data_IF_110047084746
#
_entry.id   IF_110047084746
#
_cell.length_a   1.000
_cell.length_b   1.000
_cell.length_c   1.000
_cell.angle_alpha   90.00
_cell.angle_beta   90.00
_cell.angle_gamma   90.00
#
_symmetry.space_group_name_H-M   'P 1'
#
loop_
_entity.id
_entity.type
_entity.pdbx_description
1 polymer ?
#
# COMPACT_ATOMS: atom_id res chain seq x y z
N UNK A 1 19.11 3.81 -5.08
CA UNK A 1 17.58 4.28 -5.43
C UNK A 1 16.30 3.14 -5.03
N UNK A 2 15.44 3.61 -4.31
CA UNK A 2 14.40 3.22 -3.65
C UNK A 2 13.40 4.06 -3.77
N UNK A 3 12.20 3.57 -3.83
CA UNK A 3 11.08 4.18 -3.27
C UNK A 3 10.40 3.73 -2.17
N UNK A 4 10.11 4.28 -0.71
CA UNK A 4 10.01 3.89 0.21
C UNK A 4 8.31 4.21 0.57
N UNK A 5 7.38 2.75 0.77
CA UNK A 5 5.84 3.04 1.15
C UNK A 5 5.93 2.26 2.75
N UNK A 6 4.60 2.63 2.49
CA UNK A 6 3.92 1.86 3.75
C UNK A 6 2.86 1.58 3.53
N UNK A 7 2.85 -0.35 4.10
CA UNK A 7 1.15 -0.33 4.12
C UNK A 7 0.67 -0.78 5.34
N UNK A 8 -0.58 -0.43 5.93
CA UNK A 8 -1.23 -0.76 6.63
C UNK A 8 -2.33 -1.17 7.22
N UNK A 9 -3.04 -1.61 7.59
CA UNK A 9 -4.73 -2.35 7.71
C UNK A 9 -5.16 -1.85 9.10
N UNK A 10 -6.02 -1.50 9.18
CA UNK A 10 -6.76 -1.30 10.61
C UNK A 10 -6.76 -1.87 11.57
N UNK A 11 -6.52 -1.43 12.51
CA UNK A 11 -5.95 -2.70 13.89
C UNK A 11 -7.45 -3.36 13.82
N UNK A 12 -8.50 -2.92 13.91
CA UNK A 12 -9.62 -3.59 13.92
C UNK A 12 -10.02 -4.27 12.78
N UNK A 13 -9.08 -5.04 11.96
CA UNK A 13 -8.78 -6.07 11.13
C UNK A 13 -8.09 -7.38 11.16
N UNK A 14 -7.42 -7.25 12.48
CA UNK A 14 -6.99 -8.19 13.70
C UNK A 14 -5.66 -8.83 12.34
N UNK A 15 -4.88 -8.02 11.24
CA UNK A 15 -4.39 -8.76 10.85
C UNK A 15 -3.03 -9.10 11.18
N UNK A 16 -2.82 -10.78 11.33
CA UNK A 16 -0.94 -11.48 11.79
C UNK A 16 -0.39 -10.67 11.21
N UNK A 17 0.99 -10.71 11.74
CA UNK A 17 2.42 -10.36 10.92
C UNK A 17 2.49 -11.25 9.83
N UNK A 18 2.16 -12.22 9.50
CA UNK A 18 2.62 -13.04 8.60
C UNK A 18 1.28 -12.84 7.44
N UNK A 19 0.55 -12.90 7.78
CA UNK A 19 -0.63 -12.25 6.37
C UNK A 19 -0.65 -11.03 6.20
N UNK A 20 0.14 -9.63 7.03
CA UNK A 20 0.55 -8.75 5.97
C UNK A 20 1.72 -8.75 5.33
N UNK A 21 2.81 -8.88 5.48
CA UNK A 21 3.67 -9.55 4.52
C UNK A 21 3.49 -10.58 3.44
N UNK A 22 2.32 -10.99 3.40
CA UNK A 22 1.99 -12.01 2.42
C UNK A 22 1.17 -11.12 1.49
N UNK A 23 0.24 -10.11 2.16
CA UNK A 23 -0.65 -9.13 1.39
C UNK A 23 -0.12 -8.63 0.84
N UNK A 24 1.38 -7.70 1.15
CA UNK A 24 1.95 -6.73 0.58
C UNK A 24 3.19 -7.38 -0.12
N UNK A 25 3.35 -8.74 0.20
CA UNK A 25 4.25 -9.14 -1.49
C UNK A 25 3.23 -9.34 -1.93
N UNK A 26 2.04 -9.89 -2.37
CA UNK A 26 1.20 -10.31 -3.43
C UNK A 26 0.83 -9.11 -4.17
N UNK A 27 0.51 -7.79 -3.43
CA UNK A 27 0.44 -6.61 -4.01
C UNK A 27 1.18 -6.01 -4.78
N UNK A 28 2.91 -6.02 -4.14
CA UNK A 28 3.86 -5.59 -4.85
C UNK A 28 4.14 -6.66 -6.14
N UNK A 29 4.07 -7.72 -5.93
CA UNK A 29 4.69 -8.70 -7.00
C UNK A 29 3.68 -8.97 -8.52
N UNK A 30 1.75 -8.36 -7.79
CA UNK A 30 0.87 -8.29 -8.97
C UNK A 30 1.19 -6.83 -9.58
N UNK A 31 1.75 -5.58 -9.42
CA UNK A 31 1.83 -4.79 -9.82
C UNK A 31 3.55 -4.28 -10.36
N UNK A 32 4.63 -5.22 -10.23
CA UNK A 32 5.45 -4.82 -10.09
C UNK A 32 6.24 -5.95 -10.15
N UNK A 33 6.03 -7.00 -11.42
CA UNK A 33 6.68 -8.47 -10.95
C UNK A 33 8.15 -8.43 -10.74
N UNK A 34 8.66 -7.82 -11.91
CA UNK A 34 10.13 -7.25 -12.06
C UNK A 34 11.20 -6.95 -10.82
N UNK A 35 10.53 -6.18 -9.82
CA UNK A 35 11.03 -5.59 -8.68
C UNK A 35 11.37 -5.91 -7.94
N UNK A 36 12.25 -5.77 -7.17
CA UNK A 36 13.18 -6.61 -5.78
C UNK A 36 12.71 -5.15 -4.93
N UNK A 37 12.28 -5.79 -3.94
CA UNK A 37 11.98 -4.80 -2.56
C UNK A 37 12.24 -5.64 -1.45
N UNK A 38 12.56 -4.64 -0.13
CA UNK A 38 12.41 -5.62 0.86
C UNK A 38 11.37 -4.95 1.82
N UNK A 39 11.16 -5.97 2.48
CA UNK A 39 9.71 -5.69 3.43
C UNK A 39 10.22 -5.31 5.28
N UNK A 40 9.69 -4.81 6.18
CA UNK A 40 10.27 -4.86 7.39
C UNK A 40 8.82 -4.52 8.51
N UNK A 41 8.32 -5.48 9.28
CA UNK A 41 6.79 -5.36 9.80
C UNK A 41 7.46 -4.31 11.27
N UNK A 42 6.73 -3.18 11.76
CA UNK A 42 6.60 -2.35 12.59
C UNK A 42 5.31 -2.97 13.35
N UNK A 43 5.91 -3.14 15.06
CA UNK A 43 5.34 -3.40 15.76
C UNK A 43 4.92 -2.35 17.04
N UNK A 44 5.96 -1.48 17.13
CA UNK A 44 6.13 -0.54 18.18
C UNK A 44 5.19 0.61 17.96
N UNK A 45 4.33 0.83 17.31
CA UNK A 45 3.21 1.56 17.42
C UNK A 45 1.75 0.61 17.42
N UNK A 46 1.27 1.42 18.03
CA UNK A 46 -0.44 1.49 17.97
C UNK A 46 -1.13 0.76 16.86
N UNK A 47 -0.48 1.06 15.38
CA UNK A 47 -1.06 0.20 14.21
C UNK A 47 0.22 -0.14 13.43
N UNK A 48 0.44 -1.37 13.42
CA UNK A 48 1.51 -2.21 12.65
C UNK A 48 1.11 -2.26 11.44
N UNK A 49 2.34 -1.84 10.93
CA UNK A 49 2.59 -1.37 9.45
C UNK A 49 3.78 -2.27 8.59
N UNK A 50 3.81 -2.46 7.47
CA UNK A 50 5.17 -2.80 6.68
C UNK A 50 5.50 -2.13 6.16
N UNK A 51 6.72 -1.52 6.25
CA UNK A 51 7.65 -1.09 5.29
C UNK A 51 8.16 -1.58 4.43
N UNK A 52 8.07 -1.15 2.87
CA UNK A 52 8.79 -1.49 1.86
C UNK A 52 9.78 -0.49 1.27
N UNK A 53 11.01 -1.24 1.11
CA UNK A 53 11.79 -0.24 -0.25
C UNK A 53 11.85 -0.88 -1.57
N UNK A 54 11.36 -0.40 -2.35
CA UNK A 54 10.48 -0.90 -3.89
C UNK A 54 11.82 -0.68 -4.69
N UNK A 55 12.89 -1.13 -4.80
CA UNK A 55 14.16 -0.96 -6.23
C UNK A 55 13.46 -0.56 -6.79
N UNK A 56 14.06 0.79 -7.83
CA UNK A 56 13.16 1.96 -8.92
C UNK A 56 13.65 1.28 -9.84
N UNK A 57 14.92 0.40 -10.49
CA UNK A 57 15.62 -0.44 -11.85
C UNK A 57 14.42 -1.70 -11.27
N UNK A 58 13.97 -1.97 -12.24
CA UNK A 58 13.40 -3.89 -11.90
C UNK A 58 15.10 -4.85 -12.58
N UNK A 59 14.47 -5.90 -12.61
CA UNK A 59 15.54 -6.69 -12.91
C UNK A 59 16.50 -6.18 -14.13
N UNK A 60 15.71 -5.73 -15.49
CA UNK A 60 15.95 -5.59 -16.41
C UNK A 60 16.96 -4.33 -16.32
N UNK A 61 16.80 -3.72 -15.92
CA UNK A 61 17.33 -2.36 -15.67
C UNK A 61 15.93 -1.23 -15.87
N UNK A 62 14.92 -1.55 -16.52
CA UNK A 62 14.02 -0.23 -16.58
C UNK A 62 13.38 -0.09 -15.76
N UNK A 63 13.17 1.36 -15.27
CA UNK A 63 13.03 2.12 -13.87
C UNK A 63 11.54 2.28 -14.13
N UNK A 64 10.63 1.68 -12.97
CA UNK A 64 9.83 2.64 -12.41
C UNK A 64 9.35 4.05 -12.38
N UNK A 65 8.65 4.32 -12.93
CA UNK A 65 7.86 5.63 -12.18
C UNK A 65 6.86 5.85 -11.33
N UNK A 66 6.36 6.18 -10.50
CA UNK A 66 5.33 6.11 -9.92
C UNK A 66 4.73 7.27 -9.87
N UNK A 67 3.03 7.31 -10.23
CA UNK A 67 2.57 8.08 -10.32
C UNK A 67 1.15 7.98 -9.24
N UNK A 68 0.23 9.00 -9.35
CA UNK A 68 -1.10 8.85 -8.26
C UNK A 68 -1.77 8.01 -8.51
N UNK A 69 -1.99 7.84 -9.81
CA UNK A 69 -2.75 6.51 -9.84
C UNK A 69 -2.07 4.84 -10.01
N UNK A 70 -0.67 4.70 -9.84
CA UNK A 70 -0.26 3.38 -9.54
C UNK A 70 -0.67 3.35 -7.83
N UNK A 71 -0.51 4.77 -7.26
CA UNK A 71 -0.59 4.45 -5.79
C UNK A 71 -2.12 4.44 -5.43
N UNK A 72 -3.05 4.77 -6.05
CA UNK A 72 -4.31 4.47 -5.76
C UNK A 72 -4.59 3.20 -6.25
N UNK A 73 -4.15 2.47 -7.53
CA UNK A 73 -4.43 1.09 -7.58
C UNK A 73 -3.62 -0.07 -6.89
N UNK A 74 -2.15 0.57 -6.05
CA UNK A 74 -1.89 0.03 -5.12
C UNK A 74 -2.59 -0.43 -3.47
N UNK A 75 -3.49 0.97 -3.34
CA UNK A 75 -4.51 0.65 -2.36
C UNK A 75 -5.44 0.38 -2.47
N UNK A 76 -5.85 -0.08 -3.84
CA UNK A 76 -7.49 -1.15 -4.25
C UNK A 76 -7.00 -2.25 -4.19
N UNK A 77 -5.93 -2.56 -4.54
CA UNK A 77 -5.25 -4.18 -4.33
C UNK A 77 -5.21 -4.51 -3.43
N UNK A 78 -4.36 -3.51 -2.50
CA UNK A 78 -4.01 -3.94 -1.26
C UNK A 78 -5.38 -4.68 -0.58
N UNK A 79 -6.53 -3.34 -0.50
CA UNK A 79 -7.51 -3.61 0.31
C UNK A 79 -8.29 -5.18 -0.31
N UNK A 80 -8.81 -5.14 -1.85
CA UNK A 80 -8.78 -6.31 -2.24
C UNK A 80 -8.51 -7.93 -1.78
N UNK A 81 -6.89 -7.53 -1.37
CA UNK A 81 -6.35 -8.53 -0.86
C UNK A 81 -6.80 -9.22 0.44
N UNK A 82 -6.69 -8.16 1.18
CA UNK A 82 -7.34 -8.23 2.46
C UNK A 82 -8.53 -8.87 2.63
N UNK A 83 -9.47 -8.57 1.65
CA UNK A 83 -10.90 -8.61 1.32
C UNK A 83 -10.78 -10.28 1.17
N UNK A 84 -10.42 -10.74 0.52
CA UNK A 84 -10.40 -12.12 -0.24
C UNK A 84 -9.55 -13.43 0.94
N UNK A 85 -8.89 -12.20 1.65
CA UNK A 85 -8.34 -12.85 3.13
C UNK A 85 -9.16 -13.15 4.53
N UNK A 86 -10.68 -12.67 4.18
CA UNK A 86 -11.52 -12.52 5.24
C UNK A 86 -11.55 -11.24 6.11
N UNK A 87 -10.92 -10.10 5.76
CA UNK A 87 -10.75 -9.10 6.75
C UNK A 87 -11.90 -8.03 5.98
N UNK A 88 -12.33 -7.55 7.08
CA UNK A 88 -13.39 -6.78 6.82
C UNK A 88 -12.77 -5.40 6.80
N UNK A 89 -12.70 -4.98 5.44
CA UNK A 89 -11.78 -3.35 5.12
C UNK A 89 -12.62 -2.93 3.93
N UNK A 90 -12.44 -1.65 3.62
CA UNK A 90 -12.56 -1.31 2.43
C UNK A 90 -11.78 0.03 2.20
N UNK A 91 -10.99 0.01 0.65
CA UNK A 91 -10.48 1.17 0.54
C UNK A 91 -11.47 2.30 0.03
N UNK A 92 -11.44 3.25 1.10
CA UNK A 92 -12.31 4.83 0.81
C UNK A 92 -11.58 5.19 -0.11
N UNK A 93 -12.61 6.46 -0.37
CA UNK A 93 -11.80 7.07 -1.97
C UNK A 93 -12.48 8.68 -1.62
N UNK A 94 -12.41 9.25 -0.59
CA UNK A 94 -12.61 10.37 -0.06
C UNK A 94 -11.87 11.53 -1.12
N UNK A 95 -12.18 11.80 -2.25
CA UNK A 95 -11.63 13.10 -3.03
C UNK A 95 -12.90 13.73 -3.36
N UNK A 96 -13.43 14.86 -2.90
CA UNK A 96 -14.15 15.55 -3.10
C UNK A 96 -13.76 16.53 -3.89
N UNK A 97 -13.65 16.97 -5.13
CA UNK A 97 -13.13 18.05 -5.97
C UNK A 97 -13.57 19.19 -5.78
N UNK A 98 -12.91 20.57 -5.32
CA UNK A 98 -13.16 21.59 -4.88
C UNK A 98 -13.37 21.63 -3.34
N UNK A 99 -13.82 20.65 -2.28
CA UNK A 99 -14.35 21.22 -1.11
C UNK A 99 -13.60 21.41 0.26
N UNK A 100 -12.03 21.27 -0.46
CA UNK A 100 -11.06 22.33 0.33
C UNK A 100 -11.28 23.79 0.26
N UNK A 101 -11.25 24.27 -0.99
CA UNK A 101 -11.84 25.16 -1.73
C UNK A 101 -12.95 25.60 -1.17
N UNK A 102 -14.44 25.32 -0.68
CA UNK A 102 -14.83 25.20 -0.54
C UNK A 102 -15.38 25.92 1.38
N UNK A 103 -14.66 25.16 1.53
CA UNK A 103 -14.60 24.85 3.76
C UNK A 103 -13.73 25.98 3.68
N UNK A 104 -12.66 26.39 2.53
CA UNK A 104 -12.26 28.14 3.50
C UNK A 104 -12.30 29.39 2.56
N UNK A 105 -13.77 29.41 2.59
CA UNK A 105 -14.42 30.13 2.58
C UNK A 105 -16.04 30.52 3.59
N UNK A 106 -15.89 29.97 4.66
CA UNK A 106 -16.45 30.27 5.36
C UNK A 106 -15.55 30.21 6.51
#
# INVERSE_FOLDING_TARGET
LVHNMVFSAPTVAGVSEVDAFKLVETTLKEKYPDNRFIMAYHKDTDSHHVHVLLRIPDNYGKRINIRKHDLRELREKFAGQLQKMGHNVTCTHKYQFGLKSELNRE
#
